data_IF_366010951563
#
_entry.id   IF_366010951563
#
_cell.length_a   1.000
_cell.length_b   1.000
_cell.length_c   1.000
_cell.angle_alpha   90.00
_cell.angle_beta   90.00
_cell.angle_gamma   90.00
#
_symmetry.space_group_name_H-M   'P 1'
#
loop_
_entity.id
_entity.type
_entity.pdbx_description
1 polymer ?
#
# COMPACT_ATOMS: atom_id res chain seq x y z
N UNK A 1 -16.68 -29.88 1.88
CA UNK A 1 -16.87 -28.61 0.96
C UNK A 1 -16.94 -27.64 1.78
N UNK A 2 -16.26 -26.88 1.57
CA UNK A 2 -15.86 -25.17 2.38
C UNK A 2 -17.20 -24.66 2.43
N UNK A 3 -17.53 -24.02 3.23
CA UNK A 3 -19.10 -22.80 3.44
C UNK A 3 -18.73 -21.94 2.21
N UNK A 4 -19.47 -21.36 1.73
CA UNK A 4 -19.29 -20.34 0.58
C UNK A 4 -18.80 -19.43 1.13
N UNK A 5 -19.03 -18.80 2.41
CA UNK A 5 -18.53 -17.52 3.06
C UNK A 5 -17.01 -17.71 3.08
N UNK A 6 -16.12 -18.81 3.17
CA UNK A 6 -14.71 -19.02 3.75
C UNK A 6 -14.21 -18.80 2.24
N UNK A 7 -14.81 -19.34 1.10
CA UNK A 7 -14.09 -18.96 0.02
C UNK A 7 -13.76 -17.46 -0.47
N UNK A 8 -14.96 -17.07 0.05
CA UNK A 8 -15.24 -15.47 -0.51
C UNK A 8 -14.22 -14.68 -0.08
N UNK A 9 -14.15 -15.25 1.17
CA UNK A 9 -13.14 -14.01 2.09
C UNK A 9 -11.86 -14.34 2.14
N UNK A 10 -11.38 -15.80 1.78
CA UNK A 10 -10.11 -16.26 1.19
C UNK A 10 -10.02 -15.40 -0.22
N UNK A 11 -10.79 -15.44 -1.06
CA UNK A 11 -10.63 -14.79 -2.58
C UNK A 11 -10.16 -13.00 -2.13
N UNK A 12 -11.08 -12.61 -1.12
CA UNK A 12 -10.88 -11.08 -0.98
C UNK A 12 -9.89 -11.07 -0.30
N UNK A 13 -8.90 -11.78 0.73
CA UNK A 13 -7.86 -11.40 1.21
C UNK A 13 -6.99 -11.87 0.40
N UNK A 14 -6.83 -12.73 -0.10
CA UNK A 14 -5.76 -12.74 -1.82
C UNK A 14 -5.49 -11.66 -2.62
N UNK A 15 -6.61 -10.93 -2.99
CA UNK A 15 -6.56 -9.63 -3.83
C UNK A 15 -6.38 -8.39 -2.76
N UNK A 16 -6.37 -8.75 -1.24
CA UNK A 16 -6.08 -7.41 -0.61
C UNK A 16 -4.84 -7.29 0.20
N UNK A 17 -3.84 -8.49 -0.13
CA UNK A 17 -2.88 -9.00 0.37
C UNK A 17 -1.63 -8.10 0.08
N UNK A 18 -1.43 -7.90 -1.34
CA UNK A 18 -0.21 -6.93 -1.77
C UNK A 18 -0.28 -5.78 -0.75
N UNK A 19 -1.17 -5.14 -0.56
CA UNK A 19 -1.38 -3.72 -0.01
C UNK A 19 -1.24 -3.92 1.46
N UNK A 20 -2.02 -5.51 2.07
CA UNK A 20 -2.14 -5.20 3.28
C UNK A 20 0.03 -5.37 3.51
N UNK A 21 0.48 -6.24 2.87
CA UNK A 21 1.92 -6.87 2.98
C UNK A 21 2.67 -5.16 3.17
N UNK A 22 2.51 -4.41 2.23
CA UNK A 22 3.30 -3.47 2.11
C UNK A 22 3.28 -2.07 3.03
N UNK A 23 1.51 -2.36 3.48
CA UNK A 23 1.10 -1.69 4.84
C UNK A 23 1.46 -1.70 5.85
N UNK A 24 1.76 -3.22 6.30
CA UNK A 24 2.30 -3.72 8.05
C UNK A 24 3.91 -3.69 7.70
N UNK A 25 4.47 -3.69 6.23
CA UNK A 25 5.81 -3.65 5.99
C UNK A 25 6.44 -2.34 7.19
N UNK A 26 5.48 -1.33 6.70
CA UNK A 26 5.90 0.10 7.23
C UNK A 26 5.57 0.53 8.88
N UNK A 27 5.06 -0.62 9.30
CA UNK A 27 4.88 -0.74 10.82
C UNK A 27 6.07 -1.31 11.56
N UNK A 28 6.88 -2.35 10.82
CA UNK A 28 7.67 -3.62 11.10
C UNK A 28 9.12 -2.10 11.24
N UNK A 29 9.14 -1.33 9.90
CA UNK A 29 9.93 -0.05 9.97
C UNK A 29 10.16 0.84 11.27
N UNK A 30 8.61 1.26 11.80
CA UNK A 30 8.39 2.05 12.90
C UNK A 30 8.94 1.30 13.69
N UNK A 31 8.41 0.52 14.38
CA UNK A 31 9.28 -0.59 15.10
C UNK A 31 10.74 -0.84 15.55
N UNK A 32 11.41 -1.43 14.31
CA UNK A 32 12.39 -1.28 14.02
C UNK A 32 13.44 0.07 14.62
N UNK A 33 12.79 1.41 13.95
CA UNK A 33 13.68 2.88 14.24
C UNK A 33 13.27 3.48 15.77
N UNK A 34 12.22 2.77 16.04
CA UNK A 34 11.75 2.70 17.45
C UNK A 34 13.02 1.91 18.83
N UNK A 35 13.13 1.02 18.25
CA UNK A 35 14.42 -0.18 18.98
C UNK A 35 15.45 0.09 18.77
N UNK A 36 16.04 0.92 17.74
CA UNK A 36 17.17 2.08 17.40
C UNK A 36 17.58 3.10 17.97
N UNK A 37 16.15 3.66 18.38
CA UNK A 37 16.12 4.60 19.33
C UNK A 37 16.43 4.33 20.65
N UNK A 38 16.66 3.18 21.14
CA UNK A 38 17.22 2.79 22.55
C UNK A 38 16.01 2.38 23.62
N UNK A 39 14.85 2.49 22.95
CA UNK A 39 13.60 1.67 23.57
C UNK A 39 13.66 0.39 24.06
N UNK A 40 12.36 0.45 25.22
CA UNK A 40 11.83 -1.05 25.27
C UNK A 40 12.02 -1.85 24.31
N UNK A 41 12.48 -2.88 24.11
CA UNK A 41 11.86 -4.26 22.84
C UNK A 41 10.21 -4.06 23.19
N UNK A 42 9.37 -3.87 24.62
CA UNK A 42 7.73 -3.75 24.39
C UNK A 42 7.39 -2.50 23.54
N UNK A 43 7.94 -1.41 23.52
CA UNK A 43 7.50 -0.34 23.12
C UNK A 43 7.80 -0.19 21.80
N UNK A 44 9.32 -1.03 21.52
CA UNK A 44 8.98 -1.36 20.03
C UNK A 44 7.72 -2.19 19.16
N UNK A 45 7.96 -2.74 19.98
CA UNK A 45 6.78 -4.68 19.21
C UNK A 45 5.12 -3.40 19.06
N UNK A 46 4.76 -2.96 20.35
CA UNK A 46 3.53 -2.18 20.32
C UNK A 46 3.57 -0.90 19.19
N UNK A 47 4.40 0.01 19.09
CA UNK A 47 4.42 0.78 18.23
C UNK A 47 4.28 0.09 16.86
N UNK A 48 5.46 -1.29 17.08
CA UNK A 48 5.05 -1.74 14.95
C UNK A 48 3.85 -2.16 14.88
N UNK A 49 3.12 -3.28 16.14
CA UNK A 49 1.99 -3.65 16.24
C UNK A 49 1.18 -2.41 15.64
N UNK A 50 0.29 -1.26 16.29
CA UNK A 50 -0.26 -0.74 16.27
C UNK A 50 -0.23 0.57 15.23
N UNK A 51 0.77 0.24 14.46
CA UNK A 51 0.75 1.44 13.16
C UNK A 51 0.59 0.10 12.04
N UNK A 52 1.13 -1.12 12.43
CA UNK A 52 1.28 -1.76 11.18
C UNK A 52 -0.33 -2.21 11.03
N UNK A 53 -1.30 -2.52 11.69
CA UNK A 53 -2.40 -3.04 11.53
C UNK A 53 -3.36 -2.05 10.84
N UNK A 54 -2.99 -1.42 10.87
CA UNK A 54 -3.92 -0.01 10.48
C UNK A 54 -3.80 0.75 9.13
N UNK A 55 -2.60 0.47 8.62
CA UNK A 55 -1.62 0.96 7.79
C UNK A 55 -2.14 -0.58 7.08
N UNK A 56 -1.68 -1.34 7.18
CA UNK A 56 -2.22 -2.97 6.68
C UNK A 56 -3.53 -3.00 6.40
N UNK A 57 -4.56 -2.69 6.94
CA UNK A 57 -5.91 -2.63 6.31
C UNK A 57 -6.32 -1.43 5.32
N UNK A 58 -5.81 -0.33 5.58
CA UNK A 58 -5.92 0.87 4.80
C UNK A 58 -5.23 0.39 3.30
N UNK A 59 -3.46 -0.04 3.46
CA UNK A 59 -3.37 -0.92 2.33
C UNK A 59 -3.99 -2.21 1.80
N UNK A 60 -4.85 -2.51 2.57
CA UNK A 60 -6.28 -3.73 1.97
C UNK A 60 -6.61 -3.75 1.55
N UNK A 61 -7.55 -2.45 1.58
CA UNK A 61 -8.48 -1.79 1.41
C UNK A 61 -7.98 -1.00 -0.13
N UNK A 62 -6.95 -0.52 -0.28
CA UNK A 62 -6.33 -0.03 -1.63
C UNK A 62 -6.54 -0.68 -2.61
N UNK A 63 -5.88 -2.24 -2.63
CA UNK A 63 -5.66 -3.18 -3.47
C UNK A 63 -6.53 -3.61 -3.84
N UNK A 64 -7.93 -4.02 -2.82
CA UNK A 64 -9.75 -4.03 -3.26
C UNK A 64 -9.74 -3.29 -4.04
N UNK A 65 -9.71 -2.00 -3.72
CA UNK A 65 -10.58 -0.92 -4.77
C UNK A 65 -9.53 -1.11 -6.28
N UNK A 66 -8.18 -0.98 -6.48
CA UNK A 66 -7.47 -1.55 -8.02
C UNK A 66 -8.05 -2.49 -7.88
N UNK A 67 -8.11 -4.06 -7.67
CA UNK A 67 -9.00 -4.85 -8.12
C UNK A 67 -10.56 -5.09 -8.54
N UNK A 68 -10.55 -3.96 -8.17
CA UNK A 68 -12.39 -3.85 -8.61
C UNK A 68 -12.37 -2.88 -9.81
N UNK A 69 -10.97 -1.81 -10.00
CA UNK A 69 -11.06 -1.31 -11.35
C UNK A 69 -11.48 0.30 -11.08
N UNK A 70 -11.63 0.45 -9.57
CA UNK A 70 -11.90 1.84 -9.33
C UNK A 70 -10.60 2.69 -9.44
N UNK A 71 -9.35 2.53 -9.14
CA UNK A 71 -8.00 2.67 -9.30
C UNK A 71 -7.57 2.08 -10.47
N UNK A 72 -6.90 2.86 -11.18
CA UNK A 72 -5.82 2.64 -12.31
C UNK A 72 -4.59 2.47 -11.97
N UNK A 73 -3.65 1.72 -12.72
CA UNK A 73 -2.51 1.24 -12.14
C UNK A 73 -1.66 2.26 -12.49
N UNK A 74 -0.59 3.09 -11.91
CA UNK A 74 0.35 4.13 -12.44
C UNK A 74 -0.29 5.44 -11.85
N UNK A 75 -1.78 5.42 -11.22
CA UNK A 75 -1.79 6.57 -11.02
C UNK A 75 -1.92 6.85 -9.32
N UNK A 76 -1.00 8.11 -9.33
CA UNK A 76 -0.88 8.53 -7.86
C UNK A 76 -1.63 9.24 -7.00
N UNK A 77 -2.63 10.03 -7.68
CA UNK A 77 -4.04 10.82 -7.36
C UNK A 77 -4.69 9.93 -5.78
N UNK A 78 -5.54 8.81 -6.60
CA UNK A 78 -5.75 8.17 -5.44
C UNK A 78 -5.41 7.64 -4.58
N UNK A 79 -4.28 6.94 -4.61
CA UNK A 79 -3.28 6.63 -3.70
C UNK A 79 -3.12 7.58 -2.64
N UNK A 80 -2.78 8.98 -3.04
CA UNK A 80 -2.30 10.27 -2.20
C UNK A 80 -3.71 10.14 -1.57
N UNK A 81 -5.02 10.41 -2.26
CA UNK A 81 -5.94 10.89 -2.07
C UNK A 81 -6.84 9.64 -0.20
N UNK A 82 -6.46 8.31 -0.83
CA UNK A 82 -6.57 7.55 0.13
C UNK A 82 -5.54 7.87 1.24
N UNK A 83 -4.63 8.02 1.43
CA UNK A 83 -3.20 8.10 2.37
C UNK A 83 -2.94 9.52 3.14
N UNK A 84 -4.18 10.81 2.14
CA UNK A 84 -4.19 11.67 3.05
C UNK A 84 -4.97 11.84 4.11
N UNK A 85 -5.83 10.80 4.44
CA UNK A 85 -6.24 10.48 5.62
C UNK A 85 -6.30 9.26 6.35
N UNK A 86 -5.87 8.08 5.33
CA UNK A 86 -5.71 6.75 6.20
C UNK A 86 -4.34 6.99 6.71
N UNK A 87 -3.12 7.57 6.79
CA UNK A 87 -1.80 7.58 7.12
C UNK A 87 -2.12 8.47 8.45
N UNK A 88 -2.90 9.74 8.62
CA UNK A 88 -2.73 10.39 9.84
C UNK A 88 -4.04 9.74 10.79
N UNK A 89 -5.16 9.04 10.49
CA UNK A 89 -5.72 8.24 11.07
C UNK A 89 -4.77 7.54 12.08
N UNK A 90 -4.12 6.25 11.10
CA UNK A 90 -3.08 5.04 11.16
C UNK A 90 -2.14 5.45 12.77
N UNK A 91 -1.78 7.11 12.28
CA UNK A 91 -0.69 7.26 13.28
C UNK A 91 -1.22 8.12 14.46
N UNK A 92 -2.39 8.56 14.56
CA UNK A 92 -3.44 8.77 15.53
C UNK A 92 -3.98 7.48 16.81
N UNK A 93 -4.18 6.40 15.80
CA UNK A 93 -4.47 5.45 16.37
C UNK A 93 -3.45 4.65 16.87
N UNK A 94 -2.37 4.69 16.19
CA UNK A 94 -0.75 3.82 17.08
C UNK A 94 -0.52 5.08 18.45
N UNK A 95 -0.32 6.52 18.23
CA UNK A 95 -0.18 7.68 19.35
C UNK A 95 -0.82 6.92 20.68
N UNK A 96 -2.49 6.78 20.24
CA UNK A 96 -3.53 6.51 21.16
C UNK A 96 -3.06 4.81 21.74
N UNK A 97 -2.92 3.95 21.22
CA UNK A 97 -2.59 3.00 21.59
C UNK A 97 -1.12 2.67 22.00
N UNK A 98 -0.32 3.35 21.78
CA UNK A 98 1.07 3.21 22.34
C UNK A 98 0.57 3.85 23.81
N UNK A 99 0.19 4.88 23.97
CA UNK A 99 0.26 5.78 24.86
C UNK A 99 -0.52 5.19 25.97
N UNK A 100 -1.57 3.85 25.85
CA UNK A 100 -2.62 3.53 26.72
C UNK A 100 -1.88 2.12 27.20
N UNK A 101 -1.23 1.62 25.85
CA UNK A 101 0.17 0.55 26.10
C UNK A 101 1.50 0.53 26.83
N UNK A 102 1.69 1.73 27.08
CA UNK A 102 2.91 2.16 27.71
C UNK A 102 2.53 2.87 29.33
N UNK A 103 1.66 3.71 28.87
CA UNK A 103 1.25 4.59 30.84
C UNK A 103 0.24 4.33 30.86
N UNK A 104 -0.48 3.19 30.50
CA UNK A 104 -1.97 2.91 31.33
C UNK A 104 -3.07 3.56 31.08
N UNK A 105 -2.48 5.05 30.01
CA UNK A 105 -3.80 5.92 30.23
C UNK A 105 -4.67 6.10 28.99
N UNK A 106 -6.10 6.28 28.07
CA UNK A 106 -6.13 6.59 27.13
C UNK A 106 -5.81 8.38 27.01
N UNK A 107 -5.24 8.22 25.43
CA UNK A 107 -5.19 10.12 25.32
C UNK A 107 -4.66 10.20 23.73
N UNK A 108 -5.06 11.22 23.53
CA UNK A 108 -4.56 11.46 22.48
C UNK A 108 -3.60 12.50 22.12
N UNK A 109 -2.86 13.13 21.20
CA UNK A 109 -1.86 14.35 21.21
C UNK A 109 -2.80 15.59 21.78
N UNK A 110 -2.52 16.14 22.31
CA UNK A 110 -2.33 17.95 23.07
C UNK A 110 -3.50 19.00 22.01
N UNK A 111 -2.39 18.61 20.69
CA UNK A 111 -3.27 19.26 19.41
C UNK A 111 -3.55 18.45 18.38
N UNK A 112 -4.47 17.87 18.40
CA UNK A 112 -5.05 17.16 17.41
C UNK A 112 -4.78 17.78 15.93
N UNK A 113 -5.56 18.76 15.82
CA UNK A 113 -5.22 19.52 14.60
C UNK A 113 -4.05 19.44 14.08
N UNK A 114 -2.89 19.81 14.83
CA UNK A 114 -1.87 19.84 14.27
C UNK A 114 -1.28 18.82 14.16
N UNK A 115 -1.52 17.91 14.88
CA UNK A 115 -0.72 16.44 14.79
C UNK A 115 -0.93 16.23 13.05
N UNK A 116 -2.65 15.87 12.82
CA UNK A 116 -3.38 15.52 11.66
C UNK A 116 -2.84 16.16 10.36
N UNK A 117 -2.74 17.81 10.54
CA UNK A 117 -2.22 18.54 9.68
C UNK A 117 -1.04 17.80 9.00
N UNK A 118 0.13 17.65 10.45
CA UNK A 118 1.25 17.32 9.68
C UNK A 118 1.72 16.16 9.58
N UNK A 119 1.26 15.24 9.60
CA UNK A 119 1.17 13.59 9.08
C UNK A 119 0.31 13.52 7.90
N UNK A 120 -1.03 15.02 7.46
CA UNK A 120 -1.07 14.69 6.69
C UNK A 120 0.00 15.23 5.39
N UNK A 121 0.58 16.02 5.47
CA UNK A 121 2.20 16.63 4.32
C UNK A 121 2.94 15.23 4.52
N UNK A 122 3.18 14.55 5.91
CA UNK A 122 4.22 13.16 5.46
C UNK A 122 3.17 12.11 5.02
N UNK A 123 1.80 11.97 4.51
CA UNK A 123 1.35 10.60 4.21
C UNK A 123 1.79 11.03 2.27
N UNK A 124 2.14 12.53 1.97
CA UNK A 124 2.71 12.22 0.29
C UNK A 124 3.75 11.49 0.20
N UNK A 125 4.90 11.37 1.16
CA UNK A 125 5.89 11.08 1.05
C UNK A 125 5.69 9.18 0.77
N UNK A 126 4.50 9.15 2.17
CA UNK A 126 4.00 7.55 2.27
C UNK A 126 3.74 7.07 1.17
N UNK A 127 2.77 7.30 0.70
CA UNK A 127 1.70 7.34 -0.47
C UNK A 127 2.77 6.79 -1.83
N UNK A 128 3.62 7.96 -1.73
CA UNK A 128 4.76 7.47 -3.11
C UNK A 128 5.82 6.03 -2.80
N UNK A 129 5.97 5.73 -2.06
CA UNK A 129 7.27 4.86 -1.14
C UNK A 129 6.09 3.60 -1.44
N UNK A 130 4.87 3.71 -0.88
CA UNK A 130 3.78 2.94 -0.51
C UNK A 130 3.29 2.34 -2.48
N UNK A 131 2.91 3.36 -3.33
CA UNK A 131 2.35 3.04 -4.63
C UNK A 131 3.82 2.31 -5.13
N UNK A 132 4.77 2.73 -5.72
CA UNK A 132 6.15 2.03 -5.37
C UNK A 132 6.40 0.74 -5.29
N UNK A 133 6.20 0.44 -3.78
CA UNK A 133 6.07 -0.84 -3.53
C UNK A 133 5.26 -1.95 -3.43
N UNK A 134 4.04 -0.99 -3.74
CA UNK A 134 2.69 -1.81 -4.34
C UNK A 134 2.78 -2.54 -5.63
N UNK A 135 3.10 -1.35 -6.54
CA UNK A 135 3.35 -1.99 -7.71
C UNK A 135 4.34 -2.90 -8.09
N UNK A 136 5.30 -2.75 -7.34
CA UNK A 136 6.54 -4.27 -7.53
C UNK A 136 6.03 -5.70 -7.11
N UNK A 137 4.75 -5.32 -5.98
CA UNK A 137 4.32 -6.94 -5.34
C UNK A 137 3.30 -7.15 -6.17
N UNK A 138 2.19 -6.70 -6.04
CA UNK A 138 1.15 -6.71 -6.70
C UNK A 138 1.01 -7.80 -7.87
N UNK A 139 1.79 -7.32 -9.21
CA UNK A 139 1.62 -8.09 -10.03
C UNK A 139 2.11 -9.36 -10.13
N UNK A 140 3.31 -9.54 -9.25
CA UNK A 140 3.68 -10.99 -9.05
C UNK A 140 3.08 -11.47 -8.36
N UNK A 141 2.54 -10.97 -7.18
CA UNK A 141 1.28 -12.23 -6.25
C UNK A 141 0.10 -12.47 -7.36
N UNK A 142 -0.45 -11.65 -7.89
CA UNK A 142 -1.67 -11.93 -8.85
C UNK A 142 -1.81 -12.76 -9.42
N UNK A 143 -0.41 -12.47 -10.44
CA UNK A 143 0.09 -13.75 -11.24
C UNK A 143 0.01 -15.17 -10.87
N UNK A 144 0.60 -15.29 -9.18
CA UNK A 144 0.40 -16.27 -8.22
C UNK A 144 -0.57 -17.10 -8.03
N UNK A 145 -1.77 -16.03 -7.98
CA UNK A 145 -2.81 -16.48 -7.42
C UNK A 145 -3.82 -16.71 -8.25
N UNK A 146 -3.94 -16.24 -9.45
CA UNK A 146 -4.23 -15.93 -10.81
C UNK A 146 -5.25 -17.75 -11.26
N UNK A 147 -4.48 -18.70 -10.75
CA UNK A 147 -4.95 -20.28 -11.25
C UNK A 147 -5.87 -20.66 -10.51
N UNK A 148 -6.31 -20.42 -9.05
CA UNK A 148 -7.65 -20.53 -7.94
C UNK A 148 -8.44 -19.11 -7.42
N UNK A 149 -8.06 -17.86 -7.98
CA UNK A 149 -8.89 -16.88 -8.08
C UNK A 149 -9.14 -15.96 -9.52
N UNK A 150 -10.11 -16.20 -10.00
CA UNK A 150 -10.58 -15.57 -11.15
C UNK A 150 -10.97 -13.79 -11.37
N UNK A 151 -11.53 -13.71 -9.93
CA UNK A 151 -11.02 -12.27 -9.31
C UNK A 151 -9.66 -11.42 -9.83
N UNK A 152 -8.81 -12.41 -9.52
CA UNK A 152 -7.17 -11.94 -9.06
C UNK A 152 -6.87 -12.42 -10.79
N UNK A 153 -6.99 -13.30 -11.16
CA UNK A 153 -6.97 -12.91 -13.07
C UNK A 153 -7.36 -11.95 -13.95
N UNK A 154 -8.57 -11.57 -13.91
CA UNK A 154 -9.19 -10.25 -14.23
C UNK A 154 -8.41 -9.42 -14.00
N UNK A 155 -7.94 -9.20 -12.67
CA UNK A 155 -6.80 -8.22 -12.12
C UNK A 155 -5.58 -7.92 -12.87
N UNK A 156 -4.92 -9.08 -12.89
CA UNK A 156 -3.98 -9.22 -13.14
C UNK A 156 -3.67 -9.17 -14.87
N UNK A 157 -4.81 -9.50 -15.56
CA UNK A 157 -5.14 -9.29 -17.36
C UNK A 157 -4.94 -7.74 -17.41
N UNK A 158 -5.56 -6.98 -16.52
CA UNK A 158 -5.29 -5.07 -16.41
C UNK A 158 -4.10 -4.81 -16.53
N UNK A 159 -3.34 -5.18 -15.31
CA UNK A 159 -1.89 -5.14 -15.32
C UNK A 159 -1.28 -5.47 -16.50
N UNK A 160 -1.46 -6.57 -17.04
CA UNK A 160 -1.00 -7.27 -18.25
C UNK A 160 -1.10 -6.09 -19.83
N UNK A 161 -2.38 -5.61 -20.09
CA UNK A 161 -2.62 -4.52 -20.96
C UNK A 161 -2.06 -3.90 -20.96
N UNK A 162 -2.08 -3.16 -19.55
CA UNK A 162 -1.38 -1.64 -19.06
C UNK A 162 0.10 -1.81 -19.51
N UNK A 163 0.56 -2.80 -19.10
CA UNK A 163 2.07 -2.85 -19.09
C UNK A 163 2.55 -3.43 -20.63
N UNK A 164 1.94 -4.11 -21.96
CA UNK A 164 1.68 -3.92 -22.88
C UNK A 164 2.15 -2.69 -23.96
N UNK A 165 0.74 -1.76 -23.20
CA UNK A 165 0.69 -0.42 -23.62
C UNK A 165 2.17 0.61 -23.57
N UNK A 166 2.42 0.60 -22.20
CA UNK A 166 3.79 1.24 -22.00
C UNK A 166 4.96 0.83 -22.88
N UNK A 167 5.37 -0.35 -22.80
CA UNK A 167 5.93 -1.35 -23.70
C UNK A 167 5.72 -0.90 -25.33
N UNK A 168 4.61 -1.05 -26.26
CA UNK A 168 4.44 -1.00 -27.31
C UNK A 168 4.81 0.73 -27.42
N UNK A 169 4.37 1.80 -26.67
CA UNK A 169 4.31 2.97 -27.05
C UNK A 169 5.95 3.29 -26.69
N UNK A 170 7.26 2.73 -25.82
CA UNK A 170 8.32 2.84 -25.74
C UNK A 170 9.18 2.27 -27.01
N UNK A 171 8.53 0.89 -27.64
CA UNK A 171 8.95 0.88 -28.96
C UNK A 171 9.14 1.64 -29.96
N UNK A 172 7.91 2.00 -30.01
CA UNK A 172 7.57 3.15 -31.19
C UNK A 172 8.61 4.35 -30.93
N UNK A 173 8.80 4.52 -30.15
CA UNK A 173 9.39 5.84 -29.59
C UNK A 173 11.12 5.75 -30.14
N UNK A 174 11.47 4.29 -30.37
CA UNK A 174 12.60 3.82 -30.18
C UNK A 174 12.68 3.72 -31.90
N UNK A 175 11.84 3.18 -32.79
CA UNK A 175 11.97 3.00 -34.00
C UNK A 175 11.75 4.44 -34.96
N UNK A 176 11.19 5.26 -33.84
CA UNK A 176 10.97 6.16 -34.52
C UNK A 176 12.40 7.26 -34.54
N UNK A 177 12.81 7.57 -33.48
CA UNK A 177 14.11 7.90 -33.32
C UNK A 177 15.56 7.10 -34.16
N UNK A 178 15.61 5.64 -34.27
CA UNK A 178 16.11 5.17 -35.45
C UNK A 178 16.20 5.58 -36.86
N UNK A 179 14.59 5.61 -36.98
CA UNK A 179 14.26 6.15 -38.50
C UNK A 179 14.91 7.88 -38.49
N UNK A 180 14.82 8.40 -37.37
CA UNK A 180 14.97 9.97 -38.05
C UNK A 180 16.47 9.97 -37.72
N UNK A 181 17.14 9.12 -37.41
CA UNK A 181 18.52 8.80 -37.25
C UNK A 181 19.50 8.44 -38.51
N UNK A 182 18.59 7.73 -39.25
CA UNK A 182 19.01 7.25 -40.91
C UNK A 182 18.33 8.08 -41.44
N UNK A 183 17.58 8.82 -41.41
CA UNK A 183 17.16 10.43 -42.99
C UNK A 183 18.14 10.99 -42.18
N UNK A 184 19.28 11.22 -41.55
CA UNK A 184 20.05 12.28 -41.21
C UNK A 184 21.63 11.74 -41.65
N UNK A 185 21.54 10.80 -42.30
CA UNK A 185 23.42 10.24 -42.32
C UNK A 185 22.75 10.30 -44.24
#
# INVERSE_FOLDING_TARGET
>A
MGAPGTQRFRRLGELAFPGFAVGTLAGVVAGGLTALAGQPAGWAMVSAVALALPLGLVGGLYSLLMTAGKVRPGTFAPAALLWLVGFPLARLFQEAAARYAILGEPGVPADVLGFLAFQAIVSAGFAIGFLWMHERIAPQWLAKVATRNPDAALAYDRYAAHSRLLYSAKQARREAKAKARANRR
#
